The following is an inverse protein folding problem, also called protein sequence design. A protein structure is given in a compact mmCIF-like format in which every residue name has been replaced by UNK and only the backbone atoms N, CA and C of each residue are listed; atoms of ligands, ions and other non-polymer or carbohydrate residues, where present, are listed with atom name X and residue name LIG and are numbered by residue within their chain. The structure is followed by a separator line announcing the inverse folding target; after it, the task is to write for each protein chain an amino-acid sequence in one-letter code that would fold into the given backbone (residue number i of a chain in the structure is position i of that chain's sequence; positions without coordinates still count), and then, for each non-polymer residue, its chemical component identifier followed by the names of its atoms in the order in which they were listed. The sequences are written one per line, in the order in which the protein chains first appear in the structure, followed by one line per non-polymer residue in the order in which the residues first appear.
data_IF_257665857614
#
_entry.id   IF_257665857614
#
_cell.length_a   1.000
_cell.length_b   1.000
_cell.length_c   1.000
_cell.angle_alpha   90.00
_cell.angle_beta   90.00
_cell.angle_gamma   90.00
#
_symmetry.space_group_name_H-M   'P 1'
#
loop_
_entity.id
_entity.type
_entity.pdbx_description
1 polymer ?
#
# COMPACT_ATOMS: atom_id res chain seq x y z
N UNK A 1 0.04 8.59 -34.31
CA UNK A 1 -0.76 7.96 -32.86
C UNK A 1 0.07 8.85 -31.94
N UNK A 2 -0.83 9.69 -30.96
CA UNK A 2 -0.05 9.91 -29.59
C UNK A 2 -0.20 8.11 -28.71
N UNK A 3 0.63 7.94 -28.66
CA UNK A 3 0.72 6.90 -27.09
C UNK A 3 -0.16 7.90 -26.25
N UNK A 4 -0.83 7.57 -25.57
CA UNK A 4 -1.16 8.23 -23.92
C UNK A 4 0.10 7.72 -22.73
N UNK A 5 0.16 8.55 -21.87
CA UNK A 5 0.98 8.10 -21.05
C UNK A 5 0.27 6.93 -20.48
N UNK A 6 1.02 5.86 -19.95
CA UNK A 6 0.46 4.72 -18.62
C UNK A 6 0.23 5.67 -17.66
N UNK A 7 -1.02 5.56 -16.92
CA UNK A 7 -1.36 5.59 -16.00
C UNK A 7 -1.06 5.07 -14.73
N UNK A 8 -0.83 5.41 -13.73
CA UNK A 8 0.22 4.29 -12.64
C UNK A 8 -0.40 4.54 -11.08
N UNK A 9 -0.91 3.84 -10.45
CA UNK A 9 -2.14 3.71 -9.22
C UNK A 9 -0.79 3.79 -7.84
N UNK A 10 -0.55 4.90 -7.16
CA UNK A 10 0.45 4.83 -6.27
C UNK A 10 -0.09 4.42 -5.17
N UNK A 11 -0.04 3.06 -4.95
CA UNK A 11 -0.65 2.36 -3.30
C UNK A 11 0.50 2.90 -2.02
N UNK A 12 -0.01 3.33 -1.29
CA UNK A 12 0.87 2.97 0.06
C UNK A 12 0.15 3.83 0.95
N UNK A 13 1.06 3.81 1.96
CA UNK A 13 0.82 4.63 3.13
C UNK A 13 1.27 6.48 3.28
N UNK A 14 1.80 6.68 2.18
CA UNK A 14 2.44 8.21 1.98
C UNK A 14 1.15 9.39 2.45
N UNK A 15 -0.17 9.09 2.44
CA UNK A 15 -1.34 9.67 3.01
C UNK A 15 -1.25 9.93 4.20
N UNK A 16 -0.63 9.32 5.18
CA UNK A 16 -0.84 9.25 6.79
C UNK A 16 0.60 9.64 7.06
N UNK A 17 1.61 10.14 5.99
CA UNK A 17 2.53 11.35 6.95
C UNK A 17 2.36 12.55 7.24
N UNK A 18 2.88 13.30 7.98
CA UNK A 18 3.01 14.69 8.65
C UNK A 18 2.83 15.38 7.27
N UNK A 19 3.86 15.38 6.23
CA UNK A 19 4.13 16.09 5.20
C UNK A 19 3.80 15.10 3.72
N UNK A 20 2.12 14.69 4.00
CA UNK A 20 1.50 13.80 2.70
C UNK A 20 1.63 14.54 1.72
N UNK A 21 1.07 16.05 1.70
CA UNK A 21 1.71 16.89 0.42
C UNK A 21 2.53 16.85 -0.22
N UNK A 22 3.48 17.22 0.60
CA UNK A 22 5.08 17.14 -0.56
C UNK A 22 5.47 15.99 -0.56
N UNK A 23 5.05 14.85 0.25
CA UNK A 23 5.54 13.85 -0.34
C UNK A 23 5.39 13.01 -1.61
N UNK A 24 3.97 13.25 -2.03
CA UNK A 24 2.94 12.79 -2.76
C UNK A 24 3.13 13.75 -3.94
N UNK A 25 3.32 14.76 -3.93
CA UNK A 25 3.83 16.13 -5.01
C UNK A 25 4.92 15.35 -5.74
N UNK A 26 6.33 15.05 -4.73
CA UNK A 26 7.26 14.32 -5.14
C UNK A 26 7.12 13.45 -6.10
N UNK A 27 6.32 12.20 -5.50
CA UNK A 27 6.22 10.77 -5.86
C UNK A 27 5.87 11.18 -7.39
N UNK A 28 4.66 11.75 -7.69
CA UNK A 28 3.93 12.22 -9.25
C UNK A 28 5.07 12.75 -9.74
N UNK A 29 6.36 13.50 -9.44
CA UNK A 29 6.84 14.48 -10.35
C UNK A 29 7.63 13.16 -10.60
N UNK A 30 8.20 12.16 -9.77
CA UNK A 30 8.83 11.39 -10.47
C UNK A 30 8.34 10.36 -11.07
N UNK A 31 6.74 10.45 -11.11
CA UNK A 31 6.07 9.54 -12.37
C UNK A 31 6.23 10.06 -13.92
N UNK A 32 6.01 11.87 -13.41
CA UNK A 32 5.89 12.50 -14.57
C UNK A 32 7.10 12.44 -15.00
N UNK A 33 8.81 12.65 -14.44
CA UNK A 33 9.98 12.17 -15.49
C UNK A 33 10.10 11.08 -16.25
N UNK A 34 9.07 9.97 -15.76
CA UNK A 34 9.66 8.53 -16.35
C UNK A 34 8.25 8.44 -17.38
N UNK A 35 7.59 9.42 -18.02
CA UNK A 35 6.43 9.51 -18.67
C UNK A 35 5.31 8.85 -18.00
N UNK A 36 4.79 8.55 -17.03
CA UNK A 36 3.78 8.42 -16.60
C UNK A 36 2.92 9.09 -16.18
N UNK A 37 1.81 8.78 -16.32
CA UNK A 37 0.65 9.58 -15.28
C UNK A 37 0.58 9.16 -13.96
N UNK A 38 0.40 10.16 -12.82
CA UNK A 38 0.58 9.26 -11.32
C UNK A 38 -1.50 9.12 -10.99
N UNK A 39 -1.38 8.23 -10.76
CA UNK A 39 -3.14 8.31 -9.80
C UNK A 39 -2.55 8.06 -8.40
N UNK A 40 -3.05 9.13 -7.88
CA UNK A 40 -3.09 9.29 -5.96
C UNK A 40 -3.99 8.86 -5.59
N UNK A 41 -3.93 8.00 -4.58
CA UNK A 41 -5.46 7.64 -3.74
C UNK A 41 -5.55 9.26 -3.16
N UNK A 42 -7.27 9.10 -2.41
CA UNK A 42 -7.34 9.94 -2.10
C UNK A 42 -8.08 10.05 -0.74
N UNK A 43 -7.18 10.60 -0.09
CA UNK A 43 -7.89 10.85 1.51
C UNK A 43 -8.42 11.99 2.44
N UNK A 44 -9.99 12.09 1.63
CA UNK A 44 -10.18 13.43 2.55
C UNK A 44 -10.71 13.30 4.28
N UNK A 45 -9.49 13.18 4.84
CA UNK A 45 -10.03 12.42 6.33
C UNK A 45 -10.29 14.20 6.88
N UNK A 46 -10.45 15.41 6.08
CA UNK A 46 -10.73 16.63 6.66
C UNK A 46 -12.24 16.55 7.92
N UNK A 47 -13.00 15.51 7.20
CA UNK A 47 -14.20 15.19 8.22
C UNK A 47 -14.21 14.32 8.95
N UNK A 48 -15.44 14.43 9.58
CA UNK A 48 -15.43 13.29 10.79
C UNK A 48 -15.89 12.17 9.64
N UNK A 49 -15.20 11.26 10.14
CA UNK A 49 -15.08 10.08 9.83
C UNK A 49 -16.16 9.13 9.54
N UNK A 50 -17.55 9.03 8.84
CA UNK A 50 -18.63 8.84 8.99
C UNK A 50 -18.76 7.56 7.82
N UNK A 51 -19.41 6.46 7.92
CA UNK A 51 -19.77 5.71 6.84
C UNK A 51 -19.92 6.01 5.94
N UNK A 52 -20.54 7.63 5.31
CA UNK A 52 -20.57 7.89 4.07
C UNK A 52 -19.19 8.65 3.50
N UNK A 53 -18.34 8.64 4.34
CA UNK A 53 -16.88 9.27 3.66
C UNK A 53 -16.33 8.15 3.47
N UNK A 54 -16.26 7.48 4.69
CA UNK A 54 -15.53 5.98 3.92
C UNK A 54 -15.55 5.03 2.70
N UNK A 55 -17.23 5.28 2.38
CA UNK A 55 -17.91 4.65 1.05
C UNK A 55 -17.22 5.40 0.09
N UNK A 56 -17.30 6.73 -0.01
CA UNK A 56 -16.53 7.18 -0.73
C UNK A 56 -15.45 7.13 -1.58
N UNK A 57 -14.29 7.95 -0.04
CA UNK A 57 -12.88 7.23 -0.49
C UNK A 57 -13.07 5.83 -1.16
N UNK A 58 -13.37 4.87 -0.93
CA UNK A 58 -13.12 3.33 -1.23
C UNK A 58 -13.52 3.43 -2.93
N UNK A 59 -15.05 4.25 -2.92
CA UNK A 59 -15.57 4.04 -4.20
C UNK A 59 -14.61 4.73 -5.49
N UNK A 60 -13.82 6.00 -4.66
CA UNK A 60 -12.82 6.53 -5.91
C UNK A 60 -12.01 6.22 -6.17
N UNK A 61 -11.13 5.26 -4.80
CA UNK A 61 -10.07 4.87 -4.85
C UNK A 61 -9.76 3.86 -6.24
N UNK A 62 -11.09 2.55 -6.05
CA UNK A 62 -11.49 1.62 -6.47
C UNK A 62 -11.61 2.44 -8.26
N UNK A 63 -12.49 2.95 -8.14
CA UNK A 63 -12.13 3.82 -9.83
C UNK A 63 -11.19 4.26 -9.92
N UNK A 64 -10.06 4.98 -9.16
CA UNK A 64 -8.95 5.24 -9.93
C UNK A 64 -7.78 3.94 -10.52
N UNK A 65 -8.13 2.78 -9.51
CA UNK A 65 -7.51 1.38 -9.78
C UNK A 65 -8.11 0.98 -11.09
N UNK A 66 -9.20 0.98 -11.34
CA UNK A 66 -10.14 0.09 -12.48
C UNK A 66 -9.32 1.18 -13.91
N UNK A 67 -9.15 2.40 -13.62
CA UNK A 67 -8.65 2.95 -15.19
C UNK A 67 -7.21 2.85 -14.83
N UNK A 68 -6.47 2.63 -14.23
CA UNK A 68 -5.13 2.29 -14.42
C UNK A 68 -4.56 1.75 -15.08
N UNK A 69 -2.84 1.78 -15.71
CA UNK A 69 -2.18 0.57 -16.68
C UNK A 69 -1.63 -0.02 -15.82
N UNK A 70 -1.25 0.08 -14.61
CA UNK A 70 -0.44 -0.39 -13.36
C UNK A 70 -0.51 0.08 -12.12
N UNK A 71 -0.02 -0.72 -11.31
CA UNK A 71 0.18 -0.22 -9.80
C UNK A 71 1.82 -0.26 -9.15
N UNK A 72 2.12 1.06 -8.98
CA UNK A 72 3.24 0.91 -7.85
C UNK A 72 2.72 0.80 -6.18
N UNK A 73 3.04 -0.15 -5.69
CA UNK A 73 3.04 -0.41 -4.10
C UNK A 73 4.43 -0.40 -3.11
N UNK A 74 4.10 0.42 -2.26
CA UNK A 74 5.03 0.68 -1.52
C UNK A 74 4.32 -0.10 -0.06
N UNK A 75 5.17 -1.20 0.22
CA UNK A 75 4.65 -2.13 1.39
C UNK A 75 6.03 -2.01 2.42
N UNK A 76 6.61 -0.36 2.67
CA UNK A 76 7.23 -0.35 3.64
C UNK A 76 6.54 -0.91 5.18
N UNK A 77 7.11 -1.34 6.10
CA UNK A 77 6.68 -1.79 7.69
C UNK A 77 5.36 -0.31 7.96
N UNK A 78 4.58 -0.77 8.35
CA UNK A 78 3.44 0.48 8.86
C UNK A 78 2.75 0.05 10.08
N UNK A 79 3.39 0.94 11.01
CA UNK A 79 2.52 0.69 12.43
C UNK A 79 2.65 -0.82 13.29
N UNK A 80 4.24 -1.25 12.41
CA UNK A 80 3.85 -2.80 12.59
C UNK A 80 5.09 -3.85 11.55
N UNK A 81 5.11 -4.77 12.17
CA UNK A 81 6.00 -5.44 10.98
C UNK A 81 5.22 -5.66 9.27
N UNK A 82 4.17 -5.14 9.66
CA UNK A 82 3.27 -5.85 7.95
C UNK A 82 2.81 -4.70 7.25
N UNK A 83 2.72 -4.26 6.08
CA UNK A 83 2.59 -3.36 4.87
C UNK A 83 1.25 -3.17 5.61
N UNK A 84 0.78 -1.87 5.10
CA UNK A 84 -0.46 -1.01 5.84
C UNK A 84 -1.66 -1.79 4.98
N UNK A 85 -2.73 -1.76 5.61
CA UNK A 85 -3.47 -3.16 5.11
C UNK A 85 -4.68 -2.69 4.11
N UNK A 86 -4.78 -1.36 3.50
CA UNK A 86 -5.46 -0.37 2.85
C UNK A 86 -4.49 -0.76 1.63
N UNK A 87 -3.26 -0.81 1.30
CA UNK A 87 -2.44 -1.16 0.15
C UNK A 87 -2.49 -2.63 -0.36
N UNK A 88 -2.47 -3.56 1.23
CA UNK A 88 -2.91 -4.50 0.63
C UNK A 88 -3.49 -5.18 -0.09
N UNK A 89 -5.28 -4.45 0.44
CA UNK A 89 -6.44 -4.37 -0.09
C UNK A 89 -6.44 -3.85 -1.80
N UNK A 90 -6.03 -2.95 -1.81
CA UNK A 90 -5.60 -2.08 -3.65
C UNK A 90 -4.40 -3.40 -4.30
N UNK A 91 -3.35 -3.55 -3.83
CA UNK A 91 -2.73 -4.97 -4.31
C UNK A 91 -3.41 -5.94 -4.61
N UNK A 92 -4.23 -6.91 -3.95
CA UNK A 92 -5.35 -8.09 -4.22
C UNK A 92 -6.21 -7.45 -5.34
N UNK A 93 -6.73 -6.07 -5.19
CA UNK A 93 -7.75 -5.40 -6.14
C UNK A 93 -7.43 -5.24 -7.19
N UNK A 94 -5.86 -5.13 -7.56
CA UNK A 94 -5.09 -4.97 -8.77
C UNK A 94 -4.98 -5.99 -9.40
N UNK A 95 -4.57 -7.07 -8.76
CA UNK A 95 -4.03 -8.41 -8.89
C UNK A 95 -5.67 -8.89 -9.26
N UNK A 96 -6.81 -8.67 -9.01
CA UNK A 96 -7.34 -8.95 -9.83
C UNK A 96 -8.43 -8.71 -11.24
N UNK A 97 -7.65 -7.42 -11.37
CA UNK A 97 -7.81 -6.65 -12.61
C UNK A 97 -6.48 -7.09 -13.38
N UNK A 98 -5.79 -7.91 -13.17
CA UNK A 98 -4.66 -8.23 -14.36
C UNK A 98 -3.30 -6.85 -14.37
N UNK A 99 -3.43 -5.98 -13.36
CA UNK A 99 -2.96 -4.75 -13.71
C UNK A 99 -1.04 -5.19 -13.29
N UNK A 100 -0.09 -4.64 -13.91
CA UNK A 100 1.14 -5.17 -13.96
C UNK A 100 0.90 -4.39 -12.23
N UNK A 101 2.23 -5.13 -11.56
CA UNK A 101 2.31 -4.41 -9.85
C UNK A 101 3.36 -4.42 -9.43
N UNK A 102 3.57 -3.24 -9.45
CA UNK A 102 5.37 -3.38 -8.84
C UNK A 102 5.61 -2.94 -7.45
N UNK A 103 5.84 -3.88 -6.89
CA UNK A 103 6.36 -3.76 -5.24
C UNK A 103 7.48 -3.00 -4.49
N UNK A 104 7.55 -1.86 -3.91
CA UNK A 104 8.87 -1.70 -3.62
C UNK A 104 8.69 -1.27 -2.22
N UNK A 105 9.88 -0.90 -0.95
CA UNK A 105 9.57 -0.56 0.18
C UNK A 105 9.79 -1.86 1.42
N UNK A 106 9.44 -2.90 1.21
CA UNK A 106 9.43 -3.91 1.27
C UNK A 106 11.00 -4.01 2.53
N UNK A 107 10.78 -4.53 3.19
CA UNK A 107 12.36 -5.29 4.44
C UNK A 107 12.61 -6.43 3.23
N UNK A 108 13.97 -6.54 3.13
CA UNK A 108 14.99 -7.59 3.05
C UNK A 108 15.15 -9.02 4.04
N UNK A 109 14.79 -8.84 5.13
CA UNK A 109 14.66 -9.63 5.84
C UNK A 109 13.38 -10.44 6.57
N UNK A 110 12.98 -11.93 6.13
CA UNK A 110 12.05 -12.37 6.30
C UNK A 110 11.33 -11.69 7.38
N UNK A 111 10.03 -12.31 7.05
CA UNK A 111 8.68 -11.29 8.21
C UNK A 111 8.74 -12.27 9.08
N UNK A 112 9.24 -13.57 9.57
CA UNK A 112 9.58 -14.44 10.44
C UNK A 112 10.46 -13.65 11.82
N UNK A 113 11.25 -13.57 10.71
CA UNK A 113 13.06 -13.20 11.82
C UNK A 113 12.80 -11.56 12.46
N UNK A 114 11.77 -10.68 11.50
CA UNK A 114 11.83 -9.50 12.01
C UNK A 114 10.98 -9.48 13.17
N UNK A 115 9.74 -10.12 13.51
CA UNK A 115 8.84 -10.20 14.00
C UNK A 115 9.55 -10.73 15.33
N UNK A 116 10.40 -12.56 15.36
CA UNK A 116 11.10 -12.99 17.01
C UNK A 116 12.48 -11.83 17.15
N UNK A 117 12.60 -10.79 16.69
CA UNK A 117 13.12 -9.84 17.41
C UNK A 117 12.74 -8.73 17.91
N UNK A 118 11.14 -8.54 17.95
CA UNK A 118 10.71 -7.63 18.87
C UNK A 118 9.40 -8.17 19.70
N UNK A 119 9.30 -9.75 19.32
CA UNK A 119 8.12 -10.51 20.05
C UNK A 119 9.50 -11.68 20.80
N UNK A 120 8.73 -12.24 21.88
CA UNK A 120 8.92 -13.40 22.48
C UNK A 120 8.25 -14.75 21.17
N UNK A 121 8.89 -15.45 20.52
CA UNK A 121 8.76 -16.50 19.64
C UNK A 121 9.24 -17.45 19.88
N UNK A 122 8.67 -18.73 19.87
CA UNK A 122 9.43 -20.07 20.01
C UNK A 122 8.76 -20.50 18.20
N UNK A 123 9.41 -22.08 17.77
CA UNK A 123 9.09 -22.35 16.59
C UNK A 123 7.98 -23.79 17.70
N UNK A 124 6.90 -23.61 16.42
CA UNK A 124 6.52 -25.60 17.24
C UNK A 124 6.69 -26.53 16.48
N UNK A 125 6.50 -27.64 16.60
CA UNK A 125 7.04 -28.80 16.38
C UNK A 125 6.77 -28.96 14.65
N UNK A 126 6.21 -28.54 13.69
CA UNK A 126 6.27 -28.02 12.66
C UNK A 126 6.93 -27.05 11.92
N UNK A 127 8.38 -26.18 12.83
CA UNK A 127 8.70 -25.31 12.84
C UNK A 127 8.10 -23.88 12.57
N UNK A 128 6.88 -24.19 12.52
CA UNK A 128 6.04 -22.38 12.65
C UNK A 128 6.63 -21.48 13.43
N UNK A 129 6.55 -20.44 13.41
CA UNK A 129 6.95 -19.31 13.81
C UNK A 129 5.57 -18.96 15.10
N UNK A 130 5.82 -19.16 16.08
CA UNK A 130 4.21 -18.76 17.55
C UNK A 130 4.87 -17.90 17.85
N UNK A 131 4.13 -16.46 18.67
CA UNK A 131 4.47 -16.62 19.89
C UNK A 131 4.21 -16.63 21.49
N UNK A 132 5.39 -16.62 21.58
CA UNK A 132 4.80 -16.91 23.37
C UNK A 132 3.81 -16.94 24.16
N UNK A 133 3.45 -16.20 23.94
CA UNK A 133 2.36 -15.19 24.67
C UNK A 133 0.70 -15.71 24.33
N UNK A 134 0.29 -16.30 22.96
CA UNK A 134 -0.62 -16.75 22.65
C UNK A 134 -1.24 -17.99 23.08
N UNK A 135 -0.74 -18.63 24.12
CA UNK A 135 -1.37 -19.63 24.85
C UNK A 135 -2.30 -19.17 26.14
N UNK A 136 -3.08 -18.53 25.49
CA UNK A 136 -4.25 -18.21 26.51
C UNK A 136 -5.43 -18.94 25.90
#
# INVERSE_FOLDING_TARGET
MQTRRPRVYLAGPSLFRPNAKEHLASLAAQCERHGLTPLLPTDDCAGAADAPLARRIYESNTQMLRSADGVLADLQEWRGHEPDSGTAFEVGFAAALELPIVAYGAPQACYADRVAQTRACERDALGMLRECDSRM
#
